data_IF_986013180814
#
_entry.id   IF_986013180814
#
_cell.length_a   1.000
_cell.length_b   1.000
_cell.length_c   1.000
_cell.angle_alpha   90.00
_cell.angle_beta   90.00
_cell.angle_gamma   90.00
#
_symmetry.space_group_name_H-M   'P 1'
#
loop_
_entity.id
_entity.type
_entity.pdbx_description
1 polymer ?
#
# COMPACT_ATOMS: atom_id res chain seq x y z
N UNK A 1 -28.98 -33.92 37.97
CA UNK A 1 -29.34 -32.81 36.53
C UNK A 1 -27.92 -32.91 36.00
N UNK A 2 -27.88 -32.45 34.62
CA UNK A 2 -26.90 -32.52 33.50
C UNK A 2 -26.43 -31.31 33.54
N UNK A 3 -24.91 -30.82 33.11
CA UNK A 3 -24.32 -29.93 32.98
C UNK A 3 -24.50 -29.95 31.60
N UNK A 4 -25.12 -28.68 30.85
CA UNK A 4 -24.67 -27.96 29.37
C UNK A 4 -23.31 -27.23 29.10
N UNK A 5 -22.42 -28.14 28.49
CA UNK A 5 -21.05 -27.22 28.30
C UNK A 5 -21.87 -26.77 27.01
N UNK A 6 -20.82 -25.29 27.04
CA UNK A 6 -21.19 -24.09 26.26
C UNK A 6 -19.98 -24.56 25.32
N UNK A 7 -20.37 -24.37 23.89
CA UNK A 7 -19.63 -24.51 22.70
C UNK A 7 -18.77 -23.01 22.80
N UNK A 8 -17.43 -23.41 22.81
CA UNK A 8 -16.42 -22.72 21.89
C UNK A 8 -16.78 -22.44 20.68
N UNK A 9 -16.86 -21.12 20.80
CA UNK A 9 -16.89 -20.34 19.29
C UNK A 9 -16.02 -20.13 18.24
N UNK A 10 -15.87 -21.36 17.51
CA UNK A 10 -14.54 -21.37 16.65
C UNK A 10 -14.42 -19.71 15.62
N UNK A 11 -14.09 -18.90 16.77
CA UNK A 11 -13.67 -17.45 15.88
C UNK A 11 -13.05 -17.51 14.83
N UNK A 12 -12.97 -17.55 13.49
CA UNK A 12 -12.55 -17.98 12.27
C UNK A 12 -11.23 -16.74 12.16
N UNK A 13 -10.14 -17.51 11.80
CA UNK A 13 -9.09 -16.67 11.50
C UNK A 13 -9.51 -16.06 9.89
N UNK A 14 -9.77 -14.62 10.56
CA UNK A 14 -10.10 -13.84 8.83
C UNK A 14 -9.15 -13.07 8.79
N UNK A 15 -8.24 -13.30 8.13
CA UNK A 15 -7.12 -12.06 8.53
C UNK A 15 -5.64 -12.41 7.70
N UNK A 16 -5.98 -13.04 6.70
CA UNK A 16 -5.07 -12.58 5.70
C UNK A 16 -4.12 -11.36 5.40
N UNK A 17 -3.67 -10.58 5.54
CA UNK A 17 -3.39 -9.08 5.40
C UNK A 17 -2.56 -9.34 3.48
N UNK A 18 -2.63 -7.85 3.44
CA UNK A 18 -2.18 -7.93 2.11
C UNK A 18 -1.00 -7.59 2.32
N UNK A 19 -0.40 -7.65 3.33
CA UNK A 19 0.89 -7.31 3.83
C UNK A 19 1.81 -8.97 3.76
N UNK A 20 1.44 -9.72 3.94
CA UNK A 20 2.33 -10.99 3.83
C UNK A 20 2.73 -10.96 2.46
N UNK A 21 2.63 -10.21 1.45
CA UNK A 21 3.09 -10.93 0.06
C UNK A 21 4.28 -9.77 0.05
N UNK A 22 4.55 -9.25 0.25
CA UNK A 22 6.14 -8.55 0.53
C UNK A 22 6.51 -8.39 1.81
N UNK A 23 8.04 -9.02 1.89
CA UNK A 23 8.42 -9.23 2.90
C UNK A 23 10.49 -8.53 2.41
N UNK A 24 10.80 -7.55 3.47
CA UNK A 24 12.38 -7.44 3.05
C UNK A 24 12.89 -8.84 3.76
N UNK A 25 14.04 -8.89 2.93
CA UNK A 25 15.13 -10.12 3.09
C UNK A 25 15.55 -10.00 4.10
N UNK A 26 15.82 -8.84 4.59
CA UNK A 26 16.02 -8.49 6.15
C UNK A 26 15.60 -9.08 7.53
N UNK A 27 14.09 -9.03 6.85
CA UNK A 27 12.72 -9.19 8.26
C UNK A 27 12.89 -10.70 8.37
N UNK A 28 13.31 -11.32 7.31
CA UNK A 28 13.27 -12.76 6.84
C UNK A 28 14.30 -13.59 7.96
N UNK A 29 14.07 -13.80 9.03
CA UNK A 29 14.91 -14.57 9.89
C UNK A 29 15.12 -15.97 9.28
N UNK A 30 14.63 -16.88 8.97
CA UNK A 30 14.55 -17.97 8.41
C UNK A 30 15.84 -18.48 6.99
N UNK A 31 15.44 -17.20 6.43
CA UNK A 31 16.09 -16.98 4.73
C UNK A 31 17.61 -16.83 5.51
N UNK A 32 17.75 -15.87 6.59
CA UNK A 32 18.86 -15.29 6.80
C UNK A 32 19.71 -16.33 7.36
N UNK A 33 19.02 -17.40 8.17
CA UNK A 33 19.91 -18.58 8.43
C UNK A 33 20.07 -19.72 7.73
N UNK A 34 19.21 -19.48 6.59
CA UNK A 34 19.72 -20.80 5.33
C UNK A 34 20.83 -20.17 4.46
N UNK A 35 20.67 -19.14 4.47
CA UNK A 35 22.14 -17.99 3.71
C UNK A 35 23.52 -18.40 4.71
N UNK A 36 23.06 -18.39 5.42
CA UNK A 36 24.52 -18.47 6.77
C UNK A 36 24.75 -19.95 6.80
N UNK A 37 23.82 -20.71 6.93
CA UNK A 37 24.03 -22.11 6.58
C UNK A 37 24.49 -22.79 5.18
N UNK A 38 24.16 -22.53 4.38
CA UNK A 38 24.42 -22.68 2.91
C UNK A 38 26.23 -21.83 2.63
N UNK A 39 26.29 -20.93 2.82
CA UNK A 39 27.72 -20.43 3.40
C UNK A 39 28.83 -21.04 4.04
N UNK A 40 28.36 -21.24 5.22
CA UNK A 40 29.31 -22.28 5.99
C UNK A 40 29.34 -23.88 5.71
N UNK A 41 28.42 -24.27 4.90
CA UNK A 41 28.66 -25.73 4.01
C UNK A 41 29.70 -25.15 2.63
N UNK A 42 29.11 -24.33 2.01
CA UNK A 42 30.15 -24.17 1.29
C UNK A 42 31.79 -23.55 1.34
N UNK A 43 31.87 -22.65 2.98
CA UNK A 43 33.30 -22.34 3.22
C UNK A 43 33.95 -23.85 3.21
N UNK A 44 33.10 -24.93 4.13
CA UNK A 44 33.80 -26.21 4.18
C UNK A 44 34.15 -27.04 2.97
N UNK A 45 33.73 -26.81 2.39
CA UNK A 45 33.85 -27.70 0.88
C UNK A 45 35.16 -26.39 -0.05
N UNK A 46 35.88 -25.72 0.33
CA UNK A 46 36.83 -24.74 -0.07
C UNK A 46 36.43 -24.35 -1.62
N UNK A 47 35.08 -24.06 -1.70
CA UNK A 47 34.75 -22.96 -2.99
C UNK A 47 35.07 -21.88 -2.48
N UNK A 48 36.10 -20.98 -3.07
CA UNK A 48 36.28 -19.32 -2.67
C UNK A 48 36.04 -18.61 -2.75
N UNK A 49 35.77 -17.75 -1.89
CA UNK A 49 35.05 -16.15 -2.66
C UNK A 49 33.47 -16.00 -1.83
N UNK A 50 33.45 -16.93 -0.91
CA UNK A 50 31.76 -16.41 -0.60
C UNK A 50 31.62 -15.61 0.32
N UNK A 51 31.58 -14.75 0.96
CA UNK A 51 31.72 -14.50 2.63
C UNK A 51 29.84 -13.74 2.76
N UNK A 52 29.25 -14.67 3.78
CA UNK A 52 28.02 -14.78 4.29
C UNK A 52 27.97 -13.58 5.09
N UNK A 53 29.04 -12.97 5.83
CA UNK A 53 28.74 -11.48 6.63
C UNK A 53 28.80 -9.83 5.62
N UNK A 54 29.21 -10.26 4.37
CA UNK A 54 29.39 -9.12 3.38
C UNK A 54 27.85 -9.25 2.48
N UNK A 55 27.75 -10.14 2.30
CA UNK A 55 26.49 -10.69 1.55
C UNK A 55 25.36 -10.16 2.51
N UNK A 56 24.96 -10.71 3.87
CA UNK A 56 23.82 -10.21 4.48
C UNK A 56 23.71 -8.87 5.06
N UNK A 57 25.05 -8.16 5.08
CA UNK A 57 25.41 -7.01 4.83
C UNK A 57 24.88 -6.19 3.68
N UNK A 58 25.18 -6.79 2.64
CA UNK A 58 24.39 -5.61 1.78
C UNK A 58 22.82 -5.72 1.36
N UNK A 59 22.43 -7.72 1.72
CA UNK A 59 21.29 -7.43 1.58
C UNK A 59 20.20 -6.53 2.37
N UNK A 60 20.75 -6.81 3.79
CA UNK A 60 20.09 -5.64 4.69
C UNK A 60 20.34 -4.51 4.47
N UNK A 61 21.20 -3.93 3.78
CA UNK A 61 21.06 -2.00 3.58
C UNK A 61 20.22 -2.03 2.08
N UNK A 62 19.74 -2.67 1.38
CA UNK A 62 19.12 -2.65 -0.14
C UNK A 62 17.66 -2.99 0.42
N UNK A 63 17.42 -2.46 -0.91
CA UNK A 63 16.03 -1.99 -1.43
C UNK A 63 15.39 -3.71 -1.85
N UNK A 64 15.62 -4.63 -2.00
CA UNK A 64 15.59 -5.77 -2.58
C UNK A 64 14.72 -6.77 -1.40
N UNK A 65 13.37 -7.24 -2.10
CA UNK A 65 12.76 -8.66 -1.33
C UNK A 65 12.18 -9.30 -1.85
N UNK A 66 10.99 -10.24 -1.40
CA UNK A 66 10.75 -11.58 -2.14
C UNK A 66 9.17 -10.96 -1.92
N UNK A 67 8.81 -11.29 -3.48
CA UNK A 67 7.01 -11.09 -3.76
C UNK A 67 6.63 -12.11 -4.07
N UNK A 68 5.31 -12.88 -3.87
CA UNK A 68 4.83 -13.37 -4.14
C UNK A 68 3.48 -12.97 -4.68
N UNK A 69 3.37 -13.06 -5.68
CA UNK A 69 1.98 -12.37 -6.70
C UNK A 69 0.68 -13.21 -6.37
N UNK A 70 0.63 -14.89 -6.32
CA UNK A 70 -0.11 -15.81 -5.71
C UNK A 70 -0.15 -16.47 -4.42
N UNK A 71 0.08 -15.85 -3.58
CA UNK A 71 0.73 -16.45 -2.26
C UNK A 71 -0.34 -17.42 -1.47
N UNK A 72 -2.08 -16.60 -1.79
CA UNK A 72 -3.26 -17.20 -1.43
C UNK A 72 -3.16 -18.58 -1.83
N UNK A 73 -3.12 -18.86 -2.94
CA UNK A 73 -2.96 -20.34 -3.61
C UNK A 73 -2.00 -21.47 -3.61
N UNK A 74 -1.07 -21.05 -2.83
CA UNK A 74 0.24 -21.98 -1.78
C UNK A 74 -0.05 -22.93 -1.24
N UNK A 75 -0.16 -24.29 -0.94
CA UNK A 75 -0.47 -25.29 -0.26
C UNK A 75 0.65 -25.18 0.84
N UNK A 76 1.81 -24.13 0.48
CA UNK A 76 2.50 -24.69 1.85
C UNK A 76 3.77 -25.78 1.92
N UNK A 77 3.74 -26.42 1.08
CA UNK A 77 4.36 -27.94 0.74
C UNK A 77 5.23 -27.57 -0.66
N UNK A 78 4.38 -27.60 -2.10
CA UNK A 78 5.39 -27.36 -2.97
C UNK A 78 5.88 -25.73 -3.48
N UNK A 79 7.84 -26.90 -3.84
CA UNK A 79 8.60 -25.89 -3.87
C UNK A 79 8.31 -24.67 -4.75
N UNK A 80 8.45 -23.68 -4.11
CA UNK A 80 8.23 -22.41 -4.97
C UNK A 80 9.24 -22.27 -5.97
N UNK A 81 9.22 -21.52 -7.49
CA UNK A 81 10.51 -20.99 -8.26
C UNK A 81 11.25 -19.66 -8.26
N UNK A 82 11.86 -19.32 -7.82
CA UNK A 82 12.59 -18.15 -7.67
C UNK A 82 13.25 -17.52 -8.77
N UNK A 83 12.26 -16.40 -10.08
CA UNK A 83 12.73 -15.59 -10.49
C UNK A 83 13.19 -14.23 -10.23
N UNK A 84 14.11 -13.23 -10.83
CA UNK A 84 14.28 -11.88 -10.37
C UNK A 84 13.49 -11.26 -11.29
N UNK A 85 12.96 -9.88 -10.91
CA UNK A 85 13.00 -8.62 -11.80
C UNK A 85 13.35 -7.91 -11.97
N UNK A 86 14.31 -7.86 -13.71
CA UNK A 86 15.11 -7.18 -14.13
C UNK A 86 14.76 -5.66 -13.74
N UNK A 87 13.87 -5.42 -13.73
CA UNK A 87 13.13 -3.73 -13.68
C UNK A 87 13.23 -3.06 -14.54
N UNK A 88 13.31 -3.80 -15.96
CA UNK A 88 12.71 -3.21 -17.22
C UNK A 88 12.10 -3.24 -17.94
N UNK A 89 10.69 -3.43 -17.34
CA UNK A 89 8.67 -3.94 -17.86
C UNK A 89 9.10 -5.85 -18.97
N UNK A 90 9.45 -6.06 -18.47
CA UNK A 90 9.64 -7.85 -18.96
C UNK A 90 8.28 -8.23 -18.46
N UNK A 91 7.63 -9.12 -19.05
CA UNK A 91 6.61 -9.68 -18.85
C UNK A 91 7.20 -11.40 -18.54
N UNK A 92 8.02 -11.60 -18.92
CA UNK A 92 9.17 -13.21 -18.76
C UNK A 92 10.45 -12.83 -17.89
N UNK A 93 10.32 -13.63 -17.12
CA UNK A 93 11.35 -13.74 -15.97
C UNK A 93 12.11 -14.97 -16.33
N UNK A 94 13.33 -15.46 -15.88
CA UNK A 94 14.20 -16.75 -15.70
C UNK A 94 14.13 -17.19 -13.97
N UNK A 95 13.50 -17.98 -13.67
CA UNK A 95 13.29 -18.98 -12.81
C UNK A 95 14.28 -19.98 -12.07
N UNK A 96 14.67 -20.40 -11.23
CA UNK A 96 15.57 -21.19 -10.32
C UNK A 96 14.23 -21.98 -9.92
N UNK A 97 14.08 -23.31 -10.84
CA UNK A 97 13.71 -24.41 -10.18
C UNK A 97 14.46 -25.32 -8.81
N UNK A 98 14.13 -26.14 -7.93
CA UNK A 98 15.11 -26.89 -7.14
C UNK A 98 13.91 -27.99 -7.87
N UNK A 99 14.92 -29.06 -8.28
CA UNK A 99 14.18 -30.48 -8.56
C UNK A 99 14.69 -31.32 -7.15
N UNK A 100 14.14 -32.04 -6.74
CA UNK A 100 14.54 -33.45 -5.67
C UNK A 100 14.26 -34.79 -6.65
N UNK A 101 15.07 -35.58 -6.27
CA UNK A 101 15.20 -37.32 -7.31
C UNK A 101 14.82 -37.78 -5.89
N UNK A 102 14.27 -39.22 -6.21
CA UNK A 102 13.68 -40.02 -5.31
C UNK A 102 15.05 -40.80 -4.53
N UNK A 103 16.17 -39.92 -4.23
CA UNK A 103 17.74 -40.18 -3.50
C UNK A 103 17.77 -39.38 -2.93
N UNK A 104 16.83 -37.93 -2.99
CA UNK A 104 16.91 -36.73 -2.39
C UNK A 104 18.28 -35.93 -2.69
N UNK A 105 18.55 -36.00 -3.93
CA UNK A 105 19.13 -35.43 -4.85
C UNK A 105 19.04 -34.18 -5.10
N UNK A 106 19.66 -33.08 -5.04
CA UNK A 106 18.98 -31.47 -5.54
C UNK A 106 19.49 -31.45 -6.52
N UNK A 107 18.60 -30.80 -7.84
CA UNK A 107 19.40 -30.58 -8.87
C UNK A 107 19.02 -29.00 -9.19
N UNK A 108 19.10 -28.22 -9.65
CA UNK A 108 18.51 -26.07 -9.95
C UNK A 108 18.62 -26.41 -11.54
N UNK A 109 17.37 -25.68 -11.81
CA UNK A 109 17.34 -25.47 -13.92
C UNK A 109 16.65 -24.21 -14.12
N UNK A 110 17.27 -24.01 -14.79
CA UNK A 110 16.43 -22.35 -14.93
C UNK A 110 15.48 -22.75 -16.08
N UNK A 111 14.11 -21.96 -15.57
CA UNK A 111 12.93 -22.14 -16.07
C UNK A 111 12.36 -20.58 -17.03
N UNK A 112 12.04 -20.27 -17.75
CA UNK A 112 11.01 -18.81 -17.83
C UNK A 112 9.79 -18.98 -17.53
N UNK A 113 9.38 -18.18 -16.82
CA UNK A 113 8.32 -17.72 -16.02
C UNK A 113 7.66 -16.83 -16.00
N UNK A 114 6.17 -16.68 -16.81
CA UNK A 114 5.50 -15.48 -16.87
C UNK A 114 4.31 -15.89 -16.02
N UNK A 115 3.61 -14.95 -16.06
CA UNK A 115 2.36 -14.64 -14.69
C UNK A 115 1.34 -15.48 -15.19
N UNK A 116 1.46 -16.23 -16.46
CA UNK A 116 0.31 -17.45 -16.21
C UNK A 116 0.94 -18.62 -15.39
N UNK A 117 2.49 -18.83 -15.36
CA UNK A 117 3.28 -19.84 -14.53
C UNK A 117 2.79 -19.84 -13.00
N UNK A 118 3.41 -17.86 -13.01
CA UNK A 118 2.86 -17.63 -11.62
C UNK A 118 1.73 -18.21 -11.07
N UNK A 119 0.50 -18.03 -11.99
CA UNK A 119 -0.72 -18.40 -11.50
C UNK A 119 -1.18 -19.11 -11.11
N UNK A 120 -0.60 -20.65 -11.67
CA UNK A 120 -0.37 -21.67 -11.58
C UNK A 120 0.29 -22.47 -10.54
N UNK A 121 1.37 -22.06 -10.51
CA UNK A 121 2.40 -22.89 -9.25
C UNK A 121 3.24 -21.76 -8.63
N UNK A 122 3.77 -21.95 -7.54
CA UNK A 122 4.44 -21.02 -6.32
C UNK A 122 5.39 -20.42 -7.09
N UNK A 123 5.40 -19.19 -7.31
CA UNK A 123 6.91 -17.93 -7.54
C UNK A 123 7.04 -17.68 -6.30
N UNK A 124 8.47 -17.28 -6.32
CA UNK A 124 8.46 -15.54 -5.55
C UNK A 124 9.72 -15.42 -6.28
N UNK A 125 9.34 -13.81 -6.25
CA UNK A 125 10.16 -13.56 -7.19
C UNK A 125 10.89 -12.54 -6.28
N UNK A 126 11.98 -12.28 -6.74
CA UNK A 126 13.54 -11.54 -6.12
C UNK A 126 13.23 -9.88 -6.80
N UNK A 127 12.53 -9.12 -6.44
CA UNK A 127 12.74 -7.70 -6.55
C UNK A 127 13.50 -6.72 -5.73
N UNK A 128 12.77 -5.45 -6.54
CA UNK A 128 13.51 -4.01 -5.66
C UNK A 128 11.77 -3.91 -5.23
N UNK A 129 11.88 -3.27 -3.56
CA UNK A 129 11.18 -2.72 -3.37
C UNK A 129 11.25 -1.07 -4.00
N UNK A 130 10.17 -0.68 -4.69
CA UNK A 130 10.56 0.36 -4.97
C UNK A 130 9.78 1.39 -4.50
N UNK A 131 8.92 1.24 -3.32
CA UNK A 131 7.74 1.80 -2.32
C UNK A 131 9.12 3.32 -1.90
N UNK A 132 8.88 4.43 -2.37
CA UNK A 132 9.68 5.31 -2.32
C UNK A 132 9.52 6.33 -0.94
N UNK A 133 9.92 5.70 0.43
CA UNK A 133 9.86 5.50 1.55
C UNK A 133 8.85 5.10 2.51
N UNK A 134 8.11 4.39 1.72
CA UNK A 134 7.31 3.55 2.08
C UNK A 134 7.77 2.04 2.57
N UNK A 135 7.77 1.42 3.88
CA UNK A 135 8.04 0.56 4.15
C UNK A 135 6.83 -0.73 3.71
N UNK A 136 6.97 -1.80 3.88
CA UNK A 136 5.91 -2.86 3.34
C UNK A 136 5.29 -2.34 4.68
N UNK A 137 3.36 -2.75 3.79
CA UNK A 137 2.30 -2.52 4.63
C UNK A 137 2.11 -2.85 6.44
N UNK A 138 3.30 -4.02 6.45
CA UNK A 138 2.71 -4.90 7.76
C UNK A 138 4.23 -4.02 8.63
N UNK A 139 5.05 -3.05 8.32
CA UNK A 139 5.81 -2.40 9.14
C UNK A 139 5.35 -1.15 9.47
N UNK A 140 4.39 -0.45 8.18
CA UNK A 140 3.92 0.54 8.74
C UNK A 140 3.08 0.14 9.50
N UNK A 141 2.42 -0.21 9.36
CA UNK A 141 1.25 -0.79 10.47
C UNK A 141 1.68 -0.97 11.84
N UNK A 142 2.86 -1.85 12.01
CA UNK A 142 3.84 -2.19 13.12
C UNK A 142 3.95 -0.78 13.88
N UNK A 143 4.31 0.41 13.03
CA UNK A 143 4.91 1.94 13.18
C UNK A 143 3.57 2.50 13.61
N UNK A 144 2.98 2.73 12.63
CA UNK A 144 1.60 3.50 12.79
C UNK A 144 -0.08 2.69 12.78
N UNK A 145 0.17 2.28 13.69
CA UNK A 145 -1.17 1.56 14.05
C UNK A 145 -2.54 1.78 14.04
N UNK A 146 -2.40 3.19 14.52
CA UNK A 146 -3.70 4.34 14.08
C UNK A 146 -3.97 4.55 12.92
N UNK A 147 -3.34 4.08 11.89
CA UNK A 147 -3.34 4.84 10.35
C UNK A 147 -3.94 3.21 9.38
N UNK A 148 -4.20 2.16 10.17
CA UNK A 148 -4.73 0.70 9.62
C UNK A 148 -6.28 0.66 10.04
N UNK A 149 -6.86 1.06 8.93
CA UNK A 149 -8.43 0.63 8.93
C UNK A 149 -8.98 -0.31 8.72
N UNK A 150 -8.14 -1.50 8.26
CA UNK A 150 -8.27 -2.84 8.50
C UNK A 150 -8.84 -3.62 7.32
N UNK A 151 -9.01 -2.93 6.30
CA UNK A 151 -9.22 -3.13 4.74
C UNK A 151 -8.31 -3.56 3.63
N UNK A 152 -6.77 -3.83 3.71
CA UNK A 152 -6.00 -3.54 3.30
C UNK A 152 -5.37 -2.32 2.78
N UNK A 153 -5.55 -1.41 3.14
CA UNK A 153 -5.08 0.24 2.99
C UNK A 153 -4.97 0.89 4.11
N UNK A 154 -3.95 2.04 4.27
CA UNK A 154 -3.61 2.58 5.08
C UNK A 154 -4.46 4.26 4.73
N UNK A 155 -4.72 4.88 5.84
CA UNK A 155 -4.65 6.00 5.69
C UNK A 155 -3.83 6.55 6.31
N UNK A 156 -2.76 7.34 5.27
CA UNK A 156 -1.84 8.01 5.56
C UNK A 156 -1.91 9.98 6.20
N UNK A 157 -2.90 10.00 6.10
CA UNK A 157 -3.06 11.94 6.47
C UNK A 157 -5.20 11.28 6.16
N UNK A 158 -5.62 11.03 7.20
CA UNK A 158 -6.85 11.69 7.45
C UNK A 158 -7.50 13.13 7.40
N UNK A 159 -8.88 12.80 6.92
CA UNK A 159 -9.91 14.65 7.18
C UNK A 159 -9.81 15.25 8.34
N UNK A 160 -8.69 16.17 8.45
CA UNK A 160 -8.70 17.13 10.06
C UNK A 160 -9.61 18.25 9.41
N UNK A 161 -9.85 19.27 10.66
CA UNK A 161 -10.54 20.75 10.72
C UNK A 161 -9.70 21.35 9.58
N UNK A 162 -10.17 22.19 8.70
CA UNK A 162 -9.72 23.20 8.48
C UNK A 162 -9.50 24.21 8.94
N UNK A 163 -9.81 25.03 10.35
CA UNK A 163 -9.77 26.01 10.97
C UNK A 163 -8.53 25.73 11.23
N UNK A 164 -7.86 27.42 11.51
CA UNK A 164 -6.43 27.44 11.99
C UNK A 164 -6.70 27.16 13.63
N UNK A 165 -5.33 26.70 14.11
CA UNK A 165 -5.38 26.20 15.55
C UNK A 165 -5.31 27.73 16.30
N UNK A 166 -6.39 27.61 17.48
CA UNK A 166 -6.37 28.80 18.59
C UNK A 166 -8.08 29.39 18.27
N UNK A 167 -8.51 28.92 16.80
CA UNK A 167 -9.50 29.99 16.27
C UNK A 167 -10.82 29.30 16.93
N UNK A 168 -11.76 30.37 18.07
CA UNK A 168 -12.94 28.96 18.80
C UNK A 168 -13.77 28.60 17.95
N UNK A 169 -14.28 27.28 18.47
CA UNK A 169 -15.41 27.04 17.23
C UNK A 169 -16.54 28.02 17.46
N UNK A 170 -17.11 28.34 16.84
CA UNK A 170 -18.83 29.14 16.71
C UNK A 170 -19.47 28.66 18.12
N UNK A 171 -20.27 29.81 18.76
CA UNK A 171 -21.36 28.90 19.91
C UNK A 171 -22.25 28.29 19.56
N UNK A 172 -22.45 27.23 19.68
CA UNK A 172 -23.56 26.50 19.27
C UNK A 172 -25.07 27.12 19.02
N UNK A 173 -25.12 28.33 18.26
CA UNK A 173 -26.29 29.44 18.46
C UNK A 173 -27.21 27.94 17.80
N UNK A 174 -28.20 27.76 18.36
CA UNK A 174 -29.32 26.98 17.93
C UNK A 174 -29.23 27.46 16.38
N UNK A 175 -28.89 26.80 15.05
CA UNK A 175 -29.10 26.12 13.87
C UNK A 175 -29.79 25.22 13.40
N UNK A 176 -30.33 25.49 13.16
CA UNK A 176 -31.24 23.98 12.50
C UNK A 176 -30.05 23.06 12.02
N UNK A 177 -29.96 21.84 12.35
CA UNK A 177 -29.15 21.09 11.94
C UNK A 177 -28.94 21.21 9.97
N UNK A 178 -27.94 21.86 9.77
CA UNK A 178 -27.45 21.74 8.48
C UNK A 178 -27.27 20.36 7.98
N UNK A 179 -27.52 19.41 7.12
CA UNK A 179 -27.00 18.04 7.02
C UNK A 179 -25.62 18.43 6.55
N UNK A 180 -24.88 18.08 7.11
CA UNK A 180 -23.28 17.97 6.80
C UNK A 180 -22.87 16.67 5.43
N UNK A 181 -22.39 16.93 4.22
CA UNK A 181 -22.20 15.81 3.56
C UNK A 181 -21.03 15.23 3.74
N UNK A 182 -20.83 14.31 3.37
CA UNK A 182 -19.54 13.69 3.40
C UNK A 182 -19.05 12.90 2.39
N UNK A 183 -17.87 13.33 2.02
CA UNK A 183 -17.06 12.44 0.31
C UNK A 183 -16.13 11.19 1.51
N UNK A 184 -17.00 10.01 0.33
CA UNK A 184 -16.74 8.92 1.21
C UNK A 184 -15.84 7.80 0.35
N UNK A 185 -14.68 7.57 -0.04
CA UNK A 185 -14.26 6.61 -0.71
C UNK A 185 -14.86 4.99 -0.19
N UNK A 186 -16.18 5.02 -1.32
CA UNK A 186 -17.16 3.75 -0.80
C UNK A 186 -16.40 2.44 -1.12
N UNK A 187 -16.16 2.35 -2.30
CA UNK A 187 -15.14 0.93 -2.62
C UNK A 187 -14.18 1.74 -3.80
N UNK A 188 -13.14 0.53 -4.35
CA UNK A 188 -12.07 1.17 -5.38
C UNK A 188 -12.05 -0.41 -6.69
N UNK A 189 -11.84 -0.37 -7.74
CA UNK A 189 -12.03 -0.88 -8.87
C UNK A 189 -10.74 -0.63 -9.35
N UNK A 190 -9.81 -1.72 -9.27
CA UNK A 190 -9.04 -1.70 -10.77
C UNK A 190 -9.28 -1.96 -12.17
N UNK A 191 -8.63 -1.69 -13.00
CA UNK A 191 -9.41 -2.13 -14.18
C UNK A 191 -8.79 -2.67 -14.98
N UNK A 192 -6.96 -2.43 -14.76
CA UNK A 192 -6.19 -2.82 -15.50
C UNK A 192 -4.31 -2.61 -14.52
N UNK A 193 -3.91 -3.77 -14.62
CA UNK A 193 -2.69 -3.90 -13.89
C UNK A 193 -1.62 -2.68 -14.16
N UNK A 194 -1.12 -2.19 -13.50
CA UNK A 194 -0.42 -0.64 -13.89
C UNK A 194 1.18 -1.66 -13.86
N UNK A 195 1.86 -2.14 -12.84
CA UNK A 195 2.82 -3.34 -12.73
C UNK A 195 2.99 -4.23 -13.52
N UNK A 196 4.10 -4.74 -13.48
CA UNK A 196 4.51 -6.23 -14.42
C UNK A 196 4.35 -7.02 -12.96
N UNK A 197 4.13 -8.58 -13.35
CA UNK A 197 3.82 -9.12 -12.46
C UNK A 197 4.71 -9.14 -12.07
N UNK A 198 5.98 -8.77 -12.08
CA UNK A 198 7.57 -9.48 -11.02
C UNK A 198 7.55 -8.23 -10.53
N UNK A 199 7.37 -7.06 -10.50
CA UNK A 199 7.49 -6.10 -10.15
C UNK A 199 6.72 -5.88 -8.81
N UNK A 200 5.14 -5.94 -8.53
CA UNK A 200 4.28 -6.11 -7.16
C UNK A 200 2.97 -6.44 -7.88
N UNK A 201 2.36 -5.99 -6.85
CA UNK A 201 0.74 -5.50 -6.69
C UNK A 201 0.64 -3.99 -7.20
N UNK A 202 -0.64 -3.74 -7.29
CA UNK A 202 -0.69 -2.31 -7.30
C UNK A 202 -0.52 -1.04 -6.69
N UNK A 203 -0.20 -0.45 -5.92
CA UNK A 203 -0.41 0.64 -5.02
C UNK A 203 -0.94 2.31 -4.85
N UNK A 204 -2.04 2.22 -5.04
CA UNK A 204 -2.58 3.72 -5.39
C UNK A 204 -2.79 4.31 -4.31
N UNK A 205 -2.29 5.74 -4.60
CA UNK A 205 -2.60 6.69 -3.27
C UNK A 205 -3.83 7.50 -3.98
N UNK A 206 -5.02 7.32 -2.95
CA UNK A 206 -6.01 8.57 -3.37
C UNK A 206 -6.06 9.74 -2.34
N UNK A 207 -5.77 10.65 -2.95
CA UNK A 207 -5.47 11.82 -2.32
C UNK A 207 -6.79 12.76 -2.75
N UNK A 208 -7.14 13.78 -1.50
CA UNK A 208 -8.33 14.92 -1.82
C UNK A 208 -8.03 16.19 -1.01
N UNK A 209 -7.76 17.10 -1.66
CA UNK A 209 -7.65 18.43 -0.73
C UNK A 209 -8.92 19.33 -0.75
N UNK A 210 -9.08 19.53 0.20
CA UNK A 210 -10.16 20.69 0.47
C UNK A 210 -10.34 21.88 2.10
N UNK A 211 -11.20 21.99 2.42
CA UNK A 211 -11.37 23.29 3.00
C UNK A 211 -12.98 22.45 4.09
N UNK A 212 -12.45 21.75 4.99
CA UNK A 212 -13.15 20.90 5.63
C UNK A 212 -14.09 22.33 6.77
N UNK A 213 -15.77 21.95 7.18
CA UNK A 213 -16.11 22.71 8.18
C UNK A 213 -16.00 23.94 7.63
N UNK A 214 -15.91 24.51 6.82
CA UNK A 214 -15.92 25.63 6.39
C UNK A 214 -17.36 27.00 6.47
N UNK A 215 -17.57 27.83 7.58
CA UNK A 215 -18.02 28.58 7.37
C UNK A 215 -17.71 29.98 7.98
N UNK A 216 -17.83 30.53 6.69
CA UNK A 216 -17.56 31.94 6.89
C UNK A 216 -19.07 33.15 6.54
N UNK A 217 -19.39 34.07 6.97
CA UNK A 217 -20.14 35.49 6.73
C UNK A 217 -19.13 36.49 5.58
N UNK A 218 -18.27 36.26 5.91
CA UNK A 218 -17.48 37.64 5.13
C UNK A 218 -16.12 37.37 4.72
N UNK A 219 -15.65 38.10 4.16
CA UNK A 219 -14.31 37.71 3.23
C UNK A 219 -12.94 37.57 4.50
N UNK A 220 -13.32 38.56 5.55
CA UNK A 220 -11.88 38.56 6.27
C UNK A 220 -12.02 37.14 6.88
N UNK A 221 -13.05 36.08 7.10
CA UNK A 221 -13.00 35.21 7.82
C UNK A 221 -12.66 33.76 7.30
N UNK A 222 -11.74 33.95 5.85
CA UNK A 222 -11.01 33.12 5.01
C UNK A 222 -9.60 32.64 5.62
N UNK A 223 -9.05 33.94 6.32
CA UNK A 223 -8.28 33.88 7.05
C UNK A 223 -7.93 32.72 7.93
N UNK A 224 -9.54 32.39 8.47
CA UNK A 224 -9.56 31.67 9.45
C UNK A 224 -9.63 30.13 9.39
N UNK A 225 -9.39 29.89 8.16
CA UNK A 225 -9.24 28.37 7.30
C UNK A 225 -7.82 28.44 6.63
N UNK A 226 -7.39 26.74 6.53
CA UNK A 226 -6.21 26.79 5.82
C UNK A 226 -6.58 24.92 5.22
N UNK A 227 -6.34 24.98 3.65
CA UNK A 227 -6.39 23.67 3.35
C UNK A 227 -5.95 22.36 4.28
N UNK A 228 -6.74 21.14 3.60
CA UNK A 228 -6.43 20.05 4.02
C UNK A 228 -6.12 19.28 3.46
N UNK A 229 -5.50 18.10 3.33
CA UNK A 229 -4.88 17.34 2.49
C UNK A 229 -5.45 15.30 3.67
N UNK A 230 -6.10 14.95 2.64
CA UNK A 230 -6.76 13.01 3.15
C UNK A 230 -5.66 12.34 2.13
N UNK A 231 -5.19 11.86 2.67
CA UNK A 231 -4.09 10.80 1.63
C UNK A 231 -4.66 9.24 2.29
N UNK A 232 -4.79 8.49 1.62
CA UNK A 232 -5.72 6.86 1.63
C UNK A 232 -4.88 6.34 0.66
N UNK A 233 -4.26 5.13 1.29
CA UNK A 233 -3.45 4.13 0.55
C UNK A 233 -4.41 3.10 0.41
N UNK A 234 -4.24 2.32 -0.89
CA UNK A 234 -5.03 1.42 -1.16
C UNK A 234 -4.10 0.47 -2.26
N UNK A 235 -4.04 -1.23 -1.90
CA UNK A 235 -3.02 -1.91 -2.19
C UNK A 235 -3.86 -2.89 -2.97
N UNK A 236 -3.87 -3.09 -4.39
CA UNK A 236 -4.53 -3.90 -5.24
C UNK A 236 -4.32 -5.09 -5.25
N UNK A 237 -4.18 -6.67 -4.96
CA UNK A 237 -3.58 -7.54 -5.42
C UNK A 237 -3.89 -8.53 -6.54
N UNK A 238 -2.87 -8.90 -8.01
CA UNK A 238 -2.77 -9.78 -8.67
C UNK A 238 -4.47 -9.57 -8.70
N UNK A 239 -4.75 -10.86 -8.22
CA UNK A 239 -6.27 -11.68 -8.46
C UNK A 239 -7.38 -10.44 -8.13
N UNK A 240 -7.35 -9.17 -7.67
CA UNK A 240 -8.69 -8.47 -7.40
C UNK A 240 -8.57 -7.69 -8.56
N UNK A 241 -7.91 -7.89 -9.31
CA UNK A 241 -8.67 -7.34 -11.01
C UNK A 241 -9.55 -7.09 -11.12
N UNK A 242 -10.02 -5.76 -11.43
CA UNK A 242 -11.83 -6.05 -11.89
C UNK A 242 -13.02 -6.14 -10.77
N UNK A 243 -12.08 -6.70 -9.00
CA UNK A 243 -13.31 -6.47 -8.09
C UNK A 243 -13.09 -5.19 -7.40
N UNK A 244 -14.77 -5.23 -6.67
CA UNK A 244 -15.39 -4.19 -6.16
C UNK A 244 -14.17 -4.12 -4.71
N UNK A 245 -13.77 -3.51 -4.15
CA UNK A 245 -12.66 -3.44 -2.89
C UNK A 245 -13.65 -2.24 -1.89
N UNK A 246 -13.97 -2.78 -0.95
CA UNK A 246 -14.85 -1.86 -0.16
C UNK A 246 -14.27 -1.13 0.65
N UNK A 247 -14.49 0.08 1.05
CA UNK A 247 -13.09 0.65 2.10
C UNK A 247 -14.43 1.62 2.74
N UNK A 248 -15.21 2.58 2.82
CA UNK A 248 -16.45 3.47 3.36
C UNK A 248 -15.34 4.67 3.97
N UNK A 249 -14.43 5.03 2.93
CA UNK A 249 -13.44 6.16 3.60
C UNK A 249 -13.95 7.40 3.83
N UNK A 250 -13.42 8.17 4.90
CA UNK A 250 -13.62 9.46 4.57
C UNK A 250 -12.87 10.03 4.15
N UNK A 251 -12.74 11.00 2.79
CA UNK A 251 -11.96 11.86 2.47
C UNK A 251 -12.09 13.59 2.75
N UNK A 252 -13.49 13.60 2.80
CA UNK A 252 -13.61 14.90 3.14
C UNK A 252 -15.07 14.74 4.29
N UNK A 253 -14.44 15.53 5.03
CA UNK A 253 -15.22 15.08 6.61
C UNK A 253 -17.28 16.02 6.55
N UNK A 254 -16.44 17.10 6.60
CA UNK A 254 -17.60 18.27 6.20
C UNK A 254 -17.44 19.43 5.29
N UNK A 255 -18.58 18.91 3.99
CA UNK A 255 -18.40 19.30 3.15
C UNK A 255 -19.90 20.03 3.15
N UNK A 256 -19.61 21.30 3.29
CA UNK A 256 -20.46 22.16 3.92
C UNK A 256 -21.11 22.92 2.26
N UNK A 257 -22.32 23.38 2.62
CA UNK A 257 -22.99 24.31 1.54
C UNK A 257 -22.13 25.19 0.37
N UNK A 258 -20.63 25.53 1.11
CA UNK A 258 -20.20 26.81 0.72
C UNK A 258 -18.91 26.37 0.10
N UNK A 259 -18.54 24.97 0.73
CA UNK A 259 -17.05 24.24 -0.45
C UNK A 259 -17.99 23.81 -1.21
N UNK A 260 -17.46 24.15 -2.58
CA UNK A 260 -18.06 23.97 -3.67
C UNK A 260 -17.37 23.69 -5.26
N UNK A 261 -15.68 23.30 -4.42
CA UNK A 261 -14.65 22.13 -5.38
C UNK A 261 -13.86 21.87 -4.01
N UNK A 262 -13.52 20.44 -4.33
CA UNK A 262 -12.47 19.62 -3.97
C UNK A 262 -11.13 19.40 -4.75
N UNK A 263 -10.06 19.24 -4.79
CA UNK A 263 -8.60 19.17 -5.37
C UNK A 263 -8.97 17.35 -5.09
N UNK A 264 -8.84 16.31 -6.00
CA UNK A 264 -8.86 15.28 -6.04
C UNK A 264 -7.80 14.28 -7.03
N UNK A 265 -6.82 13.12 -6.69
CA UNK A 265 -6.10 13.00 -7.80
C UNK A 265 -6.18 11.35 -6.88
N UNK A 266 -5.87 10.42 -8.25
CA UNK A 266 -5.29 8.82 -7.69
C UNK A 266 -4.15 8.77 -8.84
N UNK A 267 -3.08 8.10 -8.03
CA UNK A 267 -1.81 8.12 -8.38
C UNK A 267 -1.45 6.12 -8.09
N UNK A 268 -0.54 5.61 -8.95
CA UNK A 268 -0.37 4.37 -8.58
C UNK A 268 1.51 5.17 -8.69
N UNK A 269 1.63 4.19 -7.42
CA UNK A 269 3.08 4.53 -6.88
C UNK A 269 4.07 3.99 -7.89
N UNK A 270 5.27 4.22 -8.63
CA UNK A 270 6.28 3.67 -9.46
C UNK A 270 7.34 4.40 -8.83
N UNK A 271 7.52 5.38 -7.74
CA UNK A 271 8.75 5.84 -6.50
C UNK A 271 8.88 7.07 -7.54
N UNK A 272 10.22 7.24 -7.43
CA UNK A 272 10.95 7.96 -8.14
C UNK A 272 11.15 9.38 -7.12
N UNK A 273 11.59 10.70 -7.46
CA UNK A 273 11.52 11.99 -6.85
C UNK A 273 10.16 12.74 -6.43
N UNK A 274 10.18 13.09 -5.04
CA UNK A 274 8.96 13.77 -4.22
C UNK A 274 8.64 15.13 -5.57
N UNK A 275 7.71 15.18 -5.63
CA UNK A 275 6.63 16.39 -6.34
C UNK A 275 5.35 16.83 -5.81
N UNK A 276 5.18 17.70 -6.88
CA UNK A 276 3.23 17.93 -6.39
C UNK A 276 2.42 18.50 -7.56
N UNK A 277 1.49 18.47 -7.45
CA UNK A 277 0.04 18.99 -8.73
C UNK A 277 -0.20 20.39 -7.07
N UNK A 278 0.28 21.76 -8.21
CA UNK A 278 -0.82 22.59 -7.53
C UNK A 278 -2.00 22.31 -8.23
N UNK A 279 -3.03 22.55 -7.06
CA UNK A 279 -4.77 22.97 -7.44
C UNK A 279 -5.21 23.74 -6.63
N UNK A 280 -6.34 24.20 -6.28
CA UNK A 280 -7.25 24.57 -5.05
C UNK A 280 -8.51 24.08 -5.09
N UNK A 281 -8.56 24.20 -3.45
CA UNK A 281 -10.04 24.01 -3.36
C UNK A 281 -11.34 25.68 -3.41
N UNK A 282 -12.21 25.13 -3.80
CA UNK A 282 -13.19 26.90 -3.88
C UNK A 282 -14.10 26.50 -2.90
N UNK A 283 -14.41 27.75 -2.38
CA UNK A 283 -15.17 27.80 -1.43
C UNK A 283 -16.14 29.32 -1.69
N UNK A 284 -17.27 29.29 -1.77
CA UNK A 284 -17.91 30.12 -1.75
C UNK A 284 -18.29 31.24 -0.34
N UNK A 285 -18.14 32.94 -0.28
CA UNK A 285 -18.80 33.74 0.28
C UNK A 285 -19.57 34.87 0.15
N UNK A 286 -20.79 34.50 0.68
CA UNK A 286 -21.96 35.44 0.17
C UNK A 286 -22.31 34.80 -1.77
N UNK A 287 -21.92 35.98 -2.82
CA UNK A 287 -22.21 35.63 -4.18
C UNK A 287 -20.66 35.43 -4.62
N UNK A 288 -19.33 35.58 -3.85
CA UNK A 288 -18.02 35.12 -4.51
C UNK A 288 -17.18 34.22 -4.38
N UNK A 289 -16.60 33.63 -5.22
CA UNK A 289 -15.87 32.08 -4.69
C UNK A 289 -14.11 32.73 -4.64
N UNK A 290 -13.42 31.95 -4.01
CA UNK A 290 -12.51 31.84 -3.52
C UNK A 290 -11.42 30.89 -3.21
N UNK A 291 -10.79 30.43 -4.30
CA UNK A 291 -9.90 29.52 -3.98
C UNK A 291 -8.71 29.46 -3.01
N UNK A 292 -8.56 28.23 -2.16
CA UNK A 292 -7.15 27.97 -1.60
C UNK A 292 -6.44 27.18 -2.36
N UNK A 293 -5.19 27.02 -2.27
CA UNK A 293 -4.27 26.64 -2.96
C UNK A 293 -3.91 25.71 -2.34
N UNK A 294 -3.64 24.14 -3.38
CA UNK A 294 -3.33 23.04 -2.08
C UNK A 294 -2.27 22.65 -2.98
N UNK A 295 -1.54 21.61 -2.36
CA UNK A 295 -0.37 21.12 -2.90
C UNK A 295 -0.21 19.50 -2.56
N UNK A 296 -0.94 18.79 -3.88
CA UNK A 296 -0.87 17.10 -3.43
C UNK A 296 0.39 16.55 -3.57
N UNK A 297 1.20 15.99 -3.02
CA UNK A 297 2.33 15.35 -2.88
C UNK A 297 2.12 14.13 -3.93
N UNK A 298 3.20 13.74 -4.68
CA UNK A 298 3.51 12.25 -5.98
C UNK A 298 4.63 12.37 -6.09
N UNK A 299 5.07 10.94 -6.43
CA UNK A 299 6.35 10.90 -7.13
C UNK A 299 6.70 11.16 -8.38
N UNK A 300 7.53 11.34 -9.27
CA UNK A 300 8.21 11.57 -10.49
C UNK A 300 7.77 10.60 -11.56
N UNK A 301 7.65 9.27 -11.16
CA UNK A 301 7.62 8.38 -11.68
C UNK A 301 5.98 7.78 -12.02
N UNK A 302 5.35 8.26 -10.75
CA UNK A 302 4.04 7.45 -10.35
C UNK A 302 3.25 7.86 -11.99
N UNK A 303 1.96 6.84 -11.68
CA UNK A 303 1.19 6.55 -12.93
C UNK A 303 0.15 7.54 -12.52
N UNK A 304 -0.17 8.74 -13.02
CA UNK A 304 -1.32 9.50 -13.24
C UNK A 304 -2.60 9.36 -13.51
N UNK A 305 -3.47 8.12 -12.49
CA UNK A 305 -4.54 7.50 -13.19
C UNK A 305 -5.79 8.48 -13.06
N UNK A 306 -5.80 9.29 -12.39
CA UNK A 306 -7.28 10.26 -12.46
C UNK A 306 -6.61 11.47 -11.79
N UNK A 307 -6.74 12.91 -12.18
CA UNK A 307 -7.20 14.24 -11.32
C UNK A 307 -8.23 15.12 -12.10
#
# INVERSE_FOLDING_TARGET
SPGRGVGEEDSGKSGNSVAEHSKSLSDILPLRDLIIQYAENRAATKASGFDPGLWLESLSSSDIQIYWPYSEDWDGETQPVFPYDPGDGSQVGVGWKVDTDERGARTVRKIEVDEKYAAAYPVWVVNRNSDSGYTSLDVMRREHPEWDNGGGALIIGGPVSSRAPGVPLPEEGTKAASSVKTLILKDFTMRRHYDTWLAGGSEFFIKAGSVNDFVASTEAELQLYVPAVTDFMVVVKRKQLGQALPFNTVLVSDWTSQLTQVAFMIVEDDGGSLTQWKCSAVVKVASKSYGFDISLPFNTRDDIVWR
#
